data_IF_238792126866
#
_entry.id   IF_238792126866
#
_cell.length_a   1.000
_cell.length_b   1.000
_cell.length_c   1.000
_cell.angle_alpha   90.00
_cell.angle_beta   90.00
_cell.angle_gamma   90.00
#
_symmetry.space_group_name_H-M   'P 1'
#
loop_
_entity.id
_entity.type
_entity.pdbx_description
1 polymer ?
#
# COMPACT_ATOMS: atom_id res chain seq x y z
N UNK A 1 -17.51 -3.43 14.73
CA UNK A 1 -18.27 -2.61 13.58
C UNK A 1 -17.78 -3.36 12.21
N UNK A 2 -16.47 -3.02 11.76
CA UNK A 2 -16.15 -2.97 10.44
C UNK A 2 -16.53 -4.33 9.41
N UNK A 3 -15.95 -5.49 10.37
CA UNK A 3 -16.19 -7.14 9.46
C UNK A 3 -17.56 -7.35 9.25
N UNK A 4 -18.38 -6.63 10.26
CA UNK A 4 -20.29 -8.03 10.17
C UNK A 4 -20.52 -6.76 8.67
N UNK A 5 -20.21 -5.33 8.47
CA UNK A 5 -20.12 -4.54 7.40
C UNK A 5 -20.06 -5.12 5.94
N UNK A 6 -18.51 -5.40 6.10
CA UNK A 6 -17.82 -6.29 4.97
C UNK A 6 -18.24 -7.74 4.61
N UNK A 7 -18.69 -8.07 5.68
CA UNK A 7 -19.20 -9.79 5.59
C UNK A 7 -20.53 -9.42 4.78
N UNK A 8 -21.47 -8.74 5.00
CA UNK A 8 -22.39 -8.28 5.05
C UNK A 8 -22.24 -7.72 3.29
N UNK A 9 -21.72 -6.64 3.12
CA UNK A 9 -21.19 -6.12 2.01
C UNK A 9 -21.03 -7.50 0.14
N UNK A 10 -20.35 -8.45 0.97
CA UNK A 10 -19.37 -9.20 0.32
C UNK A 10 -20.55 -10.76 0.05
N UNK A 11 -21.59 -10.66 0.80
CA UNK A 11 -23.22 -11.30 0.54
C UNK A 11 -23.98 -10.72 -0.56
N UNK A 12 -23.74 -9.88 -0.07
CA UNK A 12 -25.06 -8.87 -1.48
C UNK A 12 -24.63 -8.78 -2.51
N UNK A 13 -23.14 -8.18 -3.01
CA UNK A 13 -22.61 -8.72 -4.22
C UNK A 13 -22.39 -10.14 -4.80
N UNK A 14 -23.14 -9.73 -5.79
CA UNK A 14 -23.22 -11.69 -7.07
C UNK A 14 -21.83 -11.98 -7.22
N UNK A 15 -21.81 -13.69 -6.75
CA UNK A 15 -20.21 -14.18 -6.70
C UNK A 15 -19.46 -13.71 -7.94
N UNK A 16 -20.33 -13.33 -8.94
CA UNK A 16 -19.26 -13.05 -10.59
C UNK A 16 -18.55 -11.55 -10.33
N UNK A 17 -19.49 -11.24 -10.23
CA UNK A 17 -18.88 -9.99 -9.38
C UNK A 17 -17.53 -9.83 -8.99
N UNK A 18 -17.47 -10.67 -8.01
CA UNK A 18 -16.57 -11.04 -6.63
C UNK A 18 -15.26 -11.69 -7.28
N UNK A 19 -15.89 -12.61 -8.29
CA UNK A 19 -14.53 -12.97 -9.32
C UNK A 19 -14.33 -12.49 -9.96
N UNK A 20 -14.83 -11.49 -10.88
CA UNK A 20 -14.19 -11.01 -11.87
C UNK A 20 -12.97 -9.47 -11.47
N UNK A 21 -13.59 -9.17 -10.11
CA UNK A 21 -12.56 -8.48 -9.26
C UNK A 21 -11.30 -8.66 -8.74
N UNK A 22 -11.64 -9.92 -7.73
CA UNK A 22 -10.24 -10.85 -8.07
C UNK A 22 -9.34 -11.33 -9.23
N UNK A 23 -9.84 -11.65 -10.09
CA UNK A 23 -9.26 -12.13 -11.13
C UNK A 23 -8.33 -10.65 -11.91
N UNK A 24 -9.04 -9.68 -12.39
CA UNK A 24 -8.55 -8.26 -12.50
C UNK A 24 -7.57 -7.74 -11.49
N UNK A 25 -7.58 -8.22 -9.89
CA UNK A 25 -6.79 -7.81 -8.92
C UNK A 25 -5.26 -8.71 -9.10
N UNK A 26 -5.53 -9.50 -8.91
CA UNK A 26 -4.14 -11.24 -9.55
C UNK A 26 -3.85 -10.69 -10.51
N UNK A 27 -4.14 -10.61 -11.68
CA UNK A 27 -3.73 -10.47 -12.51
C UNK A 27 -2.94 -9.11 -13.36
N UNK A 28 -3.60 -7.94 -12.25
CA UNK A 28 -2.83 -6.70 -12.57
C UNK A 28 -1.30 -7.22 -11.50
N UNK A 29 -1.60 -8.06 -10.48
CA UNK A 29 -0.51 -8.30 -9.64
C UNK A 29 0.94 -9.00 -9.82
N UNK A 30 0.19 -10.45 -10.26
CA UNK A 30 1.32 -10.85 -11.09
C UNK A 30 1.15 -10.91 -12.86
N UNK A 31 1.17 -9.67 -13.24
CA UNK A 31 1.20 -9.52 -14.72
C UNK A 31 2.90 -9.49 -15.15
N UNK A 32 3.92 -9.20 -14.26
CA UNK A 32 5.23 -9.98 -14.55
C UNK A 32 6.19 -10.57 -14.50
N UNK A 33 4.77 -11.93 -13.50
CA UNK A 33 5.37 -12.75 -12.78
C UNK A 33 5.45 -14.30 -13.64
N UNK A 34 6.23 -15.21 -13.59
CA UNK A 34 5.83 -16.35 -14.46
C UNK A 34 5.45 -17.60 -13.95
N UNK A 35 4.34 -17.88 -13.80
CA UNK A 35 3.36 -18.07 -13.24
C UNK A 35 3.12 -19.92 -13.90
N UNK A 36 3.95 -19.98 -14.83
CA UNK A 36 3.62 -21.13 -15.93
C UNK A 36 3.44 -22.58 -15.08
N UNK A 37 4.12 -22.92 -13.52
CA UNK A 37 3.60 -23.83 -13.04
C UNK A 37 2.26 -23.90 -12.26
N UNK A 38 1.45 -22.75 -12.29
CA UNK A 38 0.33 -22.78 -12.05
C UNK A 38 -0.38 -23.30 -12.71
N UNK A 39 -0.15 -23.15 -14.56
CA UNK A 39 -1.38 -23.71 -15.20
C UNK A 39 -2.07 -24.77 -15.11
N UNK A 40 -3.60 -24.21 -15.10
CA UNK A 40 -4.74 -25.13 -14.96
C UNK A 40 -4.74 -25.95 -13.68
N UNK A 41 -4.02 -25.17 -12.53
CA UNK A 41 -4.19 -25.20 -11.42
C UNK A 41 -5.63 -24.52 -10.97
N UNK A 42 -5.84 -24.46 -9.72
CA UNK A 42 -7.34 -23.79 -8.65
C UNK A 42 -6.67 -23.41 -7.90
N UNK A 43 -6.42 -22.32 -7.50
CA UNK A 43 -5.99 -21.41 -6.34
C UNK A 43 -7.48 -21.30 -5.66
N UNK A 44 -7.40 -21.58 -4.53
CA UNK A 44 -8.22 -21.01 -3.48
C UNK A 44 -7.84 -19.77 -2.62
N UNK A 45 -8.49 -18.78 -2.54
CA UNK A 45 -8.64 -17.99 -1.53
C UNK A 45 -9.26 -17.72 -0.36
N UNK A 46 -8.77 -17.72 0.95
CA UNK A 46 -9.73 -17.86 1.73
C UNK A 46 -9.65 -17.28 2.69
N UNK A 47 -10.56 -16.17 3.15
CA UNK A 47 -10.21 -15.27 4.45
C UNK A 47 -11.42 -15.95 5.52
N UNK A 48 -10.25 -16.77 6.42
CA UNK A 48 -10.98 -17.35 7.25
C UNK A 48 -11.84 -17.36 8.25
N UNK A 49 -11.62 -15.61 8.62
CA UNK A 49 -12.62 -15.23 9.81
C UNK A 49 -13.67 -14.54 9.04
N UNK A 50 -14.03 -14.05 8.35
CA UNK A 50 -15.29 -13.96 7.24
C UNK A 50 -16.11 -15.15 6.88
N UNK A 51 -15.52 -16.14 7.09
CA UNK A 51 -16.04 -17.70 6.51
C UNK A 51 -16.44 -17.32 4.94
N UNK A 52 -15.35 -16.53 3.93
CA UNK A 52 -15.76 -16.73 2.68
C UNK A 52 -14.18 -17.24 2.03
N UNK A 53 -14.69 -17.73 0.78
CA UNK A 53 -13.33 -18.66 0.07
C UNK A 53 -13.95 -17.99 -1.15
N UNK A 54 -12.82 -17.80 -2.55
CA UNK A 54 -13.34 -17.55 -3.50
C UNK A 54 -11.94 -18.93 -4.80
N UNK A 55 -12.66 -19.83 -5.56
CA UNK A 55 -11.99 -20.58 -6.45
C UNK A 55 -11.52 -19.93 -7.75
N UNK A 56 -10.41 -19.93 -8.24
CA UNK A 56 -9.83 -19.02 -9.24
C UNK A 56 -8.74 -20.13 -10.12
N UNK A 57 -8.92 -20.39 -11.57
CA UNK A 57 -8.17 -21.18 -12.35
C UNK A 57 -6.76 -20.16 -12.72
N UNK A 58 -5.89 -20.73 -13.30
CA UNK A 58 -4.83 -19.72 -13.77
C UNK A 58 -4.84 -20.43 -14.88
N UNK A 59 -4.81 -19.83 -16.30
CA UNK A 59 -4.46 -20.26 -17.79
C UNK A 59 -3.50 -19.12 -18.33
N UNK A 60 -3.00 -19.32 -19.80
CA UNK A 60 -2.41 -18.95 -20.40
C UNK A 60 -2.69 -17.68 -20.22
N UNK A 61 -4.05 -16.76 -20.08
CA UNK A 61 -4.76 -15.65 -19.71
C UNK A 61 -4.65 -14.83 -18.22
N UNK A 62 -3.64 -15.46 -17.73
CA UNK A 62 -3.82 -15.25 -16.37
C UNK A 62 -4.83 -16.11 -15.49
N UNK A 63 -5.06 -15.25 -14.21
CA UNK A 63 -6.34 -15.85 -13.28
C UNK A 63 -7.78 -15.42 -13.89
N UNK A 64 -8.86 -16.32 -13.90
CA UNK A 64 -10.04 -16.70 -14.63
C UNK A 64 -11.03 -17.26 -13.44
N UNK A 65 -12.38 -16.94 -13.56
CA UNK A 65 -13.59 -18.06 -12.32
C UNK A 65 -13.53 -19.54 -13.05
N UNK A 66 -13.78 -20.32 -12.12
CA UNK A 66 -13.78 -21.51 -12.66
C UNK A 66 -15.07 -21.69 -12.20
N UNK A 67 -15.58 -23.31 -12.34
CA UNK A 67 -16.63 -24.49 -12.32
C UNK A 67 -15.78 -25.43 -11.52
N UNK A 68 -14.42 -25.74 -11.57
CA UNK A 68 -14.28 -26.63 -10.78
C UNK A 68 -13.69 -26.66 -9.37
N UNK A 69 -14.46 -27.20 -8.40
CA UNK A 69 -14.71 -27.15 -6.98
C UNK A 69 -13.75 -28.18 -6.35
N UNK A 70 -12.90 -28.55 -6.81
CA UNK A 70 -11.09 -29.11 -6.07
C UNK A 70 -10.12 -28.13 -6.17
N UNK A 71 -9.36 -27.26 -5.10
CA UNK A 71 -8.63 -26.76 -4.96
C UNK A 71 -7.25 -27.48 -5.22
N UNK A 72 -6.07 -26.87 -5.88
CA UNK A 72 -4.25 -27.73 -5.96
C UNK A 72 -4.17 -26.83 -4.70
N UNK A 73 -4.48 -25.57 -4.66
CA UNK A 73 -3.44 -24.66 -3.57
C UNK A 73 -4.63 -23.68 -2.47
N UNK A 74 -4.22 -23.31 -1.70
CA UNK A 74 -5.35 -22.77 -0.69
C UNK A 74 -4.47 -21.83 0.05
N UNK A 75 -4.51 -20.29 -0.72
CA UNK A 75 -3.79 -19.19 0.49
C UNK A 75 -5.15 -18.45 1.18
N UNK A 76 -5.16 -18.81 2.60
CA UNK A 76 -5.63 -18.92 3.50
C UNK A 76 -4.85 -17.42 4.52
N UNK A 77 -5.75 -16.43 4.94
CA UNK A 77 -5.60 -15.35 5.77
C UNK A 77 -6.76 -14.97 6.51
N UNK A 78 -6.74 -14.08 7.23
CA UNK A 78 -7.43 -13.44 8.18
C UNK A 78 -7.74 -12.07 7.35
N UNK A 79 -9.18 -11.51 7.60
CA UNK A 79 -9.18 -10.22 6.83
C UNK A 79 -8.58 -8.87 7.49
N UNK A 80 -8.12 -8.42 8.36
CA UNK A 80 -7.55 -7.80 9.38
C UNK A 80 -6.10 -7.72 8.40
N UNK A 81 -5.23 -8.95 8.25
CA UNK A 81 -3.86 -9.27 7.84
C UNK A 81 -4.10 -8.92 6.46
N UNK A 82 -5.18 -9.49 5.37
CA UNK A 82 -5.05 -9.01 4.28
C UNK A 82 -5.49 -7.31 3.94
N UNK A 83 -6.45 -7.05 4.98
CA UNK A 83 -6.41 -5.18 4.89
C UNK A 83 -5.11 -4.38 4.87
N UNK A 84 -3.82 -4.90 5.35
CA UNK A 84 -3.10 -4.12 5.83
C UNK A 84 -1.93 -4.78 5.16
N UNK A 85 -2.04 -5.37 3.87
CA UNK A 85 -0.38 -6.03 2.96
C UNK A 85 -0.68 -4.97 2.19
N UNK A 86 -0.16 -3.90 2.54
CA UNK A 86 -0.06 -2.32 1.68
C UNK A 86 1.68 -2.37 0.59
N UNK A 87 2.67 -2.90 1.48
CA UNK A 87 3.73 -2.97 0.94
C UNK A 87 4.47 -4.58 1.04
N UNK A 88 5.30 -4.89 -0.01
CA UNK A 88 6.33 -6.46 -0.40
C UNK A 88 6.64 -6.66 1.40
N UNK A 89 7.45 -5.89 2.28
CA UNK A 89 7.47 -5.89 4.15
C UNK A 89 6.29 -6.56 4.56
N UNK A 90 5.39 -5.95 4.18
CA UNK A 90 4.05 -6.22 4.95
C UNK A 90 3.75 -7.94 4.60
N UNK A 91 3.77 -8.17 3.47
CA UNK A 91 3.66 -9.72 3.03
C UNK A 91 4.47 -10.63 2.97
N UNK A 92 5.89 -10.39 2.98
CA UNK A 92 6.96 -11.61 3.38
C UNK A 92 6.70 -11.33 5.46
N UNK A 93 6.47 -10.47 5.83
CA UNK A 93 6.45 -10.65 7.40
C UNK A 93 5.34 -11.64 7.39
N UNK A 94 3.77 -11.30 6.81
CA UNK A 94 2.06 -11.72 6.95
C UNK A 94 2.49 -13.53 6.92
N UNK A 95 3.81 -13.68 5.67
CA UNK A 95 3.99 -15.05 5.30
C UNK A 95 5.26 -15.91 6.63
N UNK A 96 6.26 -14.95 6.75
CA UNK A 96 6.57 -15.54 8.09
C UNK A 96 6.23 -15.61 9.58
N UNK A 97 5.37 -14.85 9.62
CA UNK A 97 4.73 -15.03 11.26
C UNK A 97 3.59 -16.17 11.04
N UNK A 98 3.02 -16.71 9.58
CA UNK A 98 2.09 -17.71 8.99
C UNK A 98 0.35 -16.94 9.05
N UNK A 99 0.52 -15.60 9.10
CA UNK A 99 -0.64 -14.98 9.39
C UNK A 99 -1.23 -15.22 7.64
N UNK A 100 -0.49 -15.25 6.55
CA UNK A 100 -0.41 -15.72 5.58
C UNK A 100 -0.14 -17.53 4.92
N UNK A 101 -1.09 -18.38 5.57
CA UNK A 101 -0.65 -19.63 5.10
C UNK A 101 -1.16 -20.23 3.55
N UNK A 102 -0.55 -20.91 3.10
CA UNK A 102 -0.10 -21.74 2.09
C UNK A 102 -0.19 -23.01 2.36
N UNK A 103 -1.26 -24.01 1.82
CA UNK A 103 -1.91 -25.30 2.00
C UNK A 103 -1.62 -25.66 0.43
N UNK A 104 -1.23 -27.00 0.57
CA UNK A 104 -1.37 -27.64 -1.12
C UNK A 104 -0.22 -28.62 -1.26
N UNK A 105 -0.06 -28.53 -2.56
CA UNK A 105 1.20 -29.44 -2.87
C UNK A 105 2.82 -28.81 -2.88
N UNK A 106 3.39 -29.05 -2.37
CA UNK A 106 5.10 -28.76 -1.92
C UNK A 106 5.67 -27.44 -2.92
N UNK A 107 5.47 -28.27 -3.91
CA UNK A 107 6.07 -27.37 -5.09
C UNK A 107 5.40 -26.45 -5.84
N UNK A 108 3.74 -26.31 -5.36
CA UNK A 108 2.57 -25.09 -5.97
C UNK A 108 3.01 -23.93 -4.72
N UNK A 109 3.31 -24.45 -3.15
CA UNK A 109 3.59 -23.71 -2.04
C UNK A 109 4.31 -22.99 -2.28
N UNK A 110 5.70 -23.20 -2.86
CA UNK A 110 7.17 -22.78 -3.27
C UNK A 110 6.98 -21.72 -4.28
N UNK A 111 6.03 -22.13 -5.46
CA UNK A 111 5.71 -21.03 -6.42
C UNK A 111 5.47 -19.67 -6.14
N UNK A 112 3.94 -20.07 -5.05
CA UNK A 112 3.37 -18.94 -4.68
C UNK A 112 4.09 -18.22 -3.78
N UNK A 113 4.47 -18.76 -3.01
CA UNK A 113 5.91 -18.20 -2.05
C UNK A 113 7.06 -17.35 -2.66
N UNK A 114 7.57 -18.06 -3.49
CA UNK A 114 8.67 -17.51 -4.16
C UNK A 114 7.74 -15.61 -4.92
N UNK A 115 6.13 -16.03 -5.64
CA UNK A 115 5.58 -15.00 -6.39
C UNK A 115 5.78 -14.16 -5.48
N UNK A 116 5.14 -14.30 -4.19
CA UNK A 116 4.43 -13.38 -3.10
C UNK A 116 5.82 -12.86 -2.97
N UNK A 117 7.20 -13.34 -2.27
CA UNK A 117 8.10 -12.72 -2.35
C UNK A 117 8.44 -11.85 -3.68
N UNK A 118 8.73 -11.95 -4.15
CA UNK A 118 9.10 -11.00 -5.85
C UNK A 118 8.10 -9.88 -6.24
N UNK A 119 7.19 -9.48 -5.43
CA UNK A 119 6.10 -8.74 -5.59
C UNK A 119 6.77 -7.58 -6.17
N UNK A 120 5.89 -6.96 -7.25
CA UNK A 120 6.33 -5.35 -7.87
C UNK A 120 5.29 -4.45 -6.54
N UNK A 121 6.16 -3.42 -5.86
CA UNK A 121 5.74 -3.04 -5.02
C UNK A 121 4.92 -1.56 -5.16
N UNK A 122 5.23 -1.55 -6.49
CA UNK A 122 4.36 -0.15 -7.05
C UNK A 122 2.64 -1.18 -7.57
N UNK A 123 3.01 -1.51 -7.82
CA UNK A 123 1.57 -2.56 -8.45
C UNK A 123 0.98 -2.77 -7.13
N UNK A 124 1.60 -3.64 -5.88
CA UNK A 124 0.77 -3.66 -4.70
C UNK A 124 0.08 -2.52 -4.04
N UNK A 125 1.28 -1.28 -3.94
CA UNK A 125 0.70 -0.01 -3.62
C UNK A 125 -0.55 0.73 -4.26
N UNK A 126 -0.87 0.50 -5.32
CA UNK A 126 -1.59 1.18 -6.64
C UNK A 126 -2.73 0.08 -6.22
N UNK A 127 -2.99 -1.00 -6.41
CA UNK A 127 -4.05 -2.07 -5.83
C UNK A 127 -4.53 -1.77 -4.39
N UNK A 128 -3.99 -1.35 -3.42
CA UNK A 128 -4.16 -1.27 -2.25
C UNK A 128 -4.77 0.66 -2.05
N UNK A 129 -4.05 1.56 -2.71
CA UNK A 129 -4.76 2.65 -2.89
C UNK A 129 -6.15 2.68 -3.81
N UNK A 130 -6.38 1.98 -4.69
CA UNK A 130 -7.86 1.89 -5.22
C UNK A 130 -8.68 1.27 -4.67
N UNK A 131 -8.55 0.14 -3.51
CA UNK A 131 -9.35 -0.61 -2.54
C UNK A 131 -9.71 0.67 -1.73
N UNK A 132 -9.00 1.64 -0.88
CA UNK A 132 -9.32 2.53 0.27
C UNK A 132 -9.55 3.29 -0.33
N UNK A 133 -9.36 4.03 -1.92
CA UNK A 133 -10.66 5.06 -2.08
C UNK A 133 -11.79 4.72 -2.55
N UNK A 134 -12.02 3.35 -3.11
CA UNK A 134 -13.72 2.65 -3.15
C UNK A 134 -14.11 2.72 -2.17
N UNK A 135 -13.71 2.27 -0.99
CA UNK A 135 -14.62 2.29 0.78
C UNK A 135 -13.94 3.27 0.86
N UNK A 136 -13.79 4.73 0.71
CA UNK A 136 -13.87 5.63 1.46
C UNK A 136 -13.29 5.77 2.47
N UNK A 137 -11.95 4.70 2.24
CA UNK A 137 -11.22 4.63 3.91
C UNK A 137 -9.61 5.79 3.67
N UNK A 138 -10.07 6.84 3.05
CA UNK A 138 -8.97 7.73 2.62
C UNK A 138 -8.11 8.11 4.28
N UNK A 139 -8.73 8.05 5.18
CA UNK A 139 -7.68 8.25 6.65
C UNK A 139 -6.79 7.13 6.85
N UNK A 140 -7.01 5.89 6.08
CA UNK A 140 -6.31 5.09 6.08
C UNK A 140 -5.62 4.06 5.13
N UNK A 141 -5.47 5.30 4.33
CA UNK A 141 -4.07 4.55 2.93
C UNK A 141 -2.91 4.62 3.40
N UNK A 142 -2.22 3.68 3.06
CA UNK A 142 -0.60 3.53 3.48
C UNK A 142 0.07 5.34 3.29
N UNK A 143 -0.08 6.30 4.77
CA UNK A 143 0.70 7.19 4.18
C UNK A 143 2.20 6.84 3.60
N UNK A 144 2.95 7.37 2.62
CA UNK A 144 3.99 6.81 2.36
C UNK A 144 5.02 7.47 3.33
N UNK A 145 5.76 6.87 3.86
CA UNK A 145 7.01 7.45 4.76
C UNK A 145 7.55 8.76 4.51
N UNK A 146 7.67 9.63 5.31
CA UNK A 146 7.61 11.08 4.75
C UNK A 146 9.22 10.99 4.26
N UNK A 147 9.29 11.63 3.19
CA UNK A 147 10.09 11.32 2.31
C UNK A 147 11.56 11.27 2.31
N UNK A 148 11.18 12.46 3.55
CA UNK A 148 12.69 12.75 4.68
C UNK A 148 12.43 12.55 5.91
N UNK A 149 12.98 12.55 7.14
CA UNK A 149 12.80 12.49 8.46
C UNK A 149 13.60 13.97 8.30
N UNK A 150 12.53 15.17 8.98
CA UNK A 150 12.49 15.84 9.14
C UNK A 150 13.05 16.90 10.32
N UNK A 151 13.58 15.55 11.18
CA UNK A 151 14.62 16.05 12.43
C UNK A 151 15.79 15.52 12.02
N UNK A 152 16.08 15.09 10.64
CA UNK A 152 17.66 14.75 10.26
C UNK A 152 17.97 15.34 8.83
N UNK A 153 17.46 16.43 8.41
CA UNK A 153 17.63 16.87 6.96
C UNK A 153 19.16 17.25 7.06
N UNK A 154 19.88 16.36 6.00
CA UNK A 154 21.43 17.00 5.77
C UNK A 154 21.60 18.22 4.56
N UNK A 155 22.37 18.74 3.80
CA UNK A 155 22.46 19.32 3.04
C UNK A 155 22.31 18.58 1.37
N UNK A 156 22.84 17.03 1.74
CA UNK A 156 22.74 16.11 0.35
C UNK A 156 21.25 16.15 0.16
N UNK A 157 20.17 16.13 1.08
CA UNK A 157 18.78 16.31 0.69
C UNK A 157 18.57 16.84 -0.13
N UNK A 158 19.11 18.26 0.24
CA UNK A 158 18.53 19.25 -0.97
C UNK A 158 18.79 19.58 -2.44
N UNK A 159 19.71 18.40 -2.88
CA UNK A 159 20.11 18.16 -4.35
C UNK A 159 18.72 17.90 -5.47
N UNK A 160 17.88 17.32 -5.03
CA UNK A 160 16.29 17.10 -5.34
C UNK A 160 15.30 18.37 -5.25
N UNK A 161 15.05 18.79 -6.55
CA UNK A 161 14.09 19.70 -6.48
C UNK A 161 12.37 19.40 -5.72
N UNK A 162 12.26 17.91 -5.58
CA UNK A 162 11.21 17.16 -5.05
C UNK A 162 11.31 17.20 -3.27
N UNK A 163 12.42 17.21 -2.92
CA UNK A 163 12.96 17.04 -1.77
C UNK A 163 12.53 18.60 -0.83
N UNK A 164 12.63 19.30 -1.76
CA UNK A 164 12.84 20.84 -0.74
C UNK A 164 11.36 21.49 -1.50
N UNK A 165 10.39 21.03 -2.41
CA UNK A 165 8.84 21.19 -2.17
C UNK A 165 8.33 20.37 -0.45
N UNK A 166 8.78 19.43 -0.43
CA UNK A 166 8.51 18.27 0.73
C UNK A 166 8.80 18.99 1.66
N UNK A 167 9.95 19.72 2.32
CA UNK A 167 10.36 20.05 3.43
C UNK A 167 9.71 21.39 3.60
N UNK A 168 9.07 22.17 2.18
CA UNK A 168 8.53 23.68 2.59
C UNK A 168 6.88 23.21 2.97
N UNK A 169 6.52 21.97 2.10
CA UNK A 169 5.27 21.78 3.00
C UNK A 169 5.08 21.28 4.68
N UNK A 170 6.03 20.49 4.85
CA UNK A 170 6.25 20.09 5.93
C UNK A 170 6.44 21.47 7.13
N UNK A 171 7.27 22.21 6.63
CA UNK A 171 7.13 23.47 7.42
C UNK A 171 6.39 24.56 7.20
N UNK A 172 5.37 24.03 6.47
CA UNK A 172 4.06 24.53 6.51
C UNK A 172 2.83 24.22 7.55
N UNK A 173 3.06 22.62 7.26
CA UNK A 173 2.18 21.79 8.29
C UNK A 173 2.54 22.30 9.74
N UNK A 174 3.91 22.60 10.34
CA UNK A 174 4.07 22.53 11.15
C UNK A 174 4.05 23.95 11.74
N UNK A 175 3.74 25.03 10.96
CA UNK A 175 3.35 26.43 11.54
C UNK A 175 2.21 26.73 12.76
N UNK A 176 1.44 25.81 13.08
CA UNK A 176 0.66 25.76 14.08
C UNK A 176 0.66 25.13 15.33
N UNK A 177 2.04 24.19 15.38
CA UNK A 177 2.07 23.24 16.36
C UNK A 177 3.90 23.75 16.76
N UNK A 178 5.14 23.94 16.18
CA UNK A 178 6.11 24.16 16.44
C UNK A 178 6.94 24.82 15.32
N UNK A 179 6.61 26.39 15.71
CA UNK A 179 6.79 27.71 14.74
C UNK A 179 8.67 27.54 14.58
N UNK A 180 9.37 27.48 15.47
CA UNK A 180 10.90 26.99 15.74
C UNK A 180 11.80 26.19 14.09
N UNK A 181 10.77 24.82 14.40
CA UNK A 181 10.85 24.04 14.05
C UNK A 181 10.52 24.39 12.19
N UNK A 182 9.31 24.83 12.11
CA UNK A 182 8.84 25.20 10.92
C UNK A 182 9.38 26.65 10.37
N UNK A 183 10.20 26.92 11.37
CA UNK A 183 11.53 28.15 10.52
C UNK A 183 12.40 27.71 9.74
N UNK A 184 12.79 26.52 10.88
CA UNK A 184 14.50 25.66 10.31
C UNK A 184 14.24 25.25 9.14
N UNK A 185 13.18 24.12 8.88
CA UNK A 185 12.85 23.73 7.66
C UNK A 185 13.05 25.04 6.56
N UNK A 186 11.59 25.79 6.48
CA UNK A 186 11.73 27.09 5.54
C UNK A 186 12.81 27.94 5.54
N UNK A 187 14.33 27.53 6.19
CA UNK A 187 15.55 28.17 6.18
C UNK A 187 16.64 27.49 5.36
N UNK A 188 16.43 26.17 5.63
CA UNK A 188 16.83 24.93 4.71
C UNK A 188 16.58 25.01 3.32
N UNK A 189 14.79 24.89 2.88
CA UNK A 189 14.06 25.02 1.75
C UNK A 189 14.90 26.25 1.16
N UNK A 190 15.22 27.77 1.75
CA UNK A 190 15.67 29.29 1.10
C UNK A 190 16.92 28.59 0.61
N UNK A 191 17.95 28.05 1.15
CA UNK A 191 19.50 27.41 1.05
C UNK A 191 19.17 26.88 -0.33
N UNK A 192 18.49 26.37 -0.96
CA UNK A 192 18.29 25.84 -2.13
C UNK A 192 17.27 26.24 -3.08
N UNK A 193 16.25 27.03 -3.07
CA UNK A 193 15.62 28.11 -3.56
C UNK A 193 15.35 29.23 -3.42
N UNK A 194 16.76 30.32 -3.20
CA UNK A 194 17.19 31.51 -2.46
C UNK A 194 16.40 32.30 -3.16
N UNK A 195 15.73 32.05 -4.29
CA UNK A 195 14.27 33.14 -5.71
C UNK A 195 13.35 32.61 -5.11
N UNK A 196 13.02 31.61 -4.53
CA UNK A 196 11.50 31.71 -4.15
C UNK A 196 10.57 32.09 -3.41
N UNK A 197 9.98 32.77 -4.35
CA UNK A 197 8.78 33.57 -3.45
C UNK A 197 7.94 33.04 -2.48
N UNK A 198 7.45 32.32 -2.62
CA UNK A 198 6.69 31.23 -1.09
C UNK A 198 7.61 31.12 -0.22
N UNK A 199 8.87 31.10 -0.60
CA UNK A 199 9.72 30.20 0.83
C UNK A 199 9.86 31.50 1.51
N UNK A 200 10.61 32.90 0.67
CA UNK A 200 10.79 34.19 1.17
C UNK A 200 9.80 34.82 1.84
N UNK A 201 8.80 34.40 1.48
CA UNK A 201 7.53 35.21 2.32
C UNK A 201 7.56 34.84 3.52
N UNK A 202 7.15 33.62 3.70
CA UNK A 202 7.11 32.05 4.79
C UNK A 202 8.13 32.68 5.71
N UNK A 203 9.78 32.63 5.37
CA UNK A 203 10.57 32.62 6.09
C UNK A 203 10.45 34.29 7.30
N UNK A 204 9.88 35.46 6.28
CA UNK A 204 9.93 36.56 6.85
C UNK A 204 8.60 36.33 7.82
N UNK A 205 7.37 36.00 7.01
CA UNK A 205 6.21 35.86 8.64
C UNK A 205 6.28 35.30 9.68
N UNK A 206 7.26 33.88 9.41
CA UNK A 206 7.78 33.13 10.53
C UNK A 206 8.72 33.74 11.65
N UNK A 207 9.62 34.54 11.17
CA UNK A 207 10.73 35.20 12.10
C UNK A 207 9.89 36.26 12.75
N UNK A 208 9.03 37.40 12.26
CA UNK A 208 8.13 38.32 12.53
C UNK A 208 7.32 37.64 13.53
N UNK A 209 6.16 36.75 13.73
CA UNK A 209 5.46 35.89 14.58
C UNK A 209 6.28 35.25 15.92
N UNK A 210 7.53 34.59 15.41
CA UNK A 210 8.67 34.28 16.56
C UNK A 210 9.18 35.97 17.18
N UNK A 211 9.25 36.89 16.50
CA UNK A 211 9.35 38.11 17.36
C UNK A 211 8.50 39.34 18.08
N UNK A 212 7.09 38.32 17.80
CA UNK A 212 6.07 39.10 18.24
C UNK A 212 5.47 38.03 19.88
N UNK A 213 6.28 37.03 19.23
CA UNK A 213 5.69 36.11 20.72
C UNK A 213 6.49 35.94 21.80
N UNK A 214 8.20 36.91 21.56
CA UNK A 214 8.48 37.23 23.13
C UNK A 214 8.24 38.09 23.74
#
# INVERSE_FOLDING_TARGET
>A
MKKIIISTALRLVPKSVQYKALCKALNHLFEKHNLNELKNCVVKLSVSDLKKSWLLAYSEQGFNDTAKRKANIELKTKFATALNLHSKGDVDNALNNGDIKLIGEPALVNVIANNLHTLDEKRLKSLSNHLFSFLNLKSKQPKAPPRLDINNITTADLADPLSVDFIRDEAVRLESTDLQKALKLMLLAQKARPNGKVINNKVKDYQAKLATAK
#
